data_IF_254346495595
#
_entry.id   IF_254346495595
#
_cell.length_a   1.000
_cell.length_b   1.000
_cell.length_c   1.000
_cell.angle_alpha   90.00
_cell.angle_beta   90.00
_cell.angle_gamma   90.00
#
_symmetry.space_group_name_H-M   'P 1'
#
loop_
_entity.id
_entity.type
_entity.pdbx_description
1 polymer ?
#
# COMPACT_ATOMS: atom_id res chain seq x y z
N UNK A 1 -4.49 29.07 8.97
CA UNK A 1 -3.61 27.57 8.39
C UNK A 1 -1.99 27.80 8.29
N UNK A 2 -1.41 27.37 8.92
CA UNK A 2 -0.01 27.71 8.18
C UNK A 2 0.87 26.38 6.87
N UNK A 3 0.51 26.20 5.81
CA UNK A 3 1.41 25.59 5.29
C UNK A 3 2.36 25.40 5.28
N UNK A 4 3.20 23.75 5.34
CA UNK A 4 4.39 23.63 4.86
C UNK A 4 5.15 22.87 3.92
N UNK A 5 6.31 22.94 3.66
CA UNK A 5 6.64 21.83 2.19
C UNK A 5 7.42 20.99 2.88
N UNK A 6 7.40 19.34 1.89
CA UNK A 6 8.02 18.31 2.28
C UNK A 6 8.26 17.91 1.62
N UNK A 7 9.30 17.41 0.97
CA UNK A 7 10.15 17.03 -0.04
C UNK A 7 9.93 15.28 0.15
N UNK A 8 9.63 14.24 -0.71
CA UNK A 8 9.28 13.23 -0.62
C UNK A 8 10.38 12.24 -1.21
N UNK A 9 11.07 11.39 -0.63
CA UNK A 9 12.01 10.21 -1.62
C UNK A 9 11.48 9.69 -3.14
N UNK A 10 12.84 9.58 -3.42
CA UNK A 10 12.91 8.97 -4.92
C UNK A 10 11.41 7.46 -4.52
N UNK A 11 12.32 6.83 -3.67
CA UNK A 11 11.73 5.18 -3.51
C UNK A 11 10.71 5.73 -2.33
N UNK A 12 9.39 5.39 -3.07
CA UNK A 12 7.89 6.11 -2.26
C UNK A 12 7.27 4.56 -1.05
N UNK A 13 6.93 5.40 -0.16
CA UNK A 13 6.36 4.52 0.48
C UNK A 13 4.55 4.74 0.24
N UNK A 14 3.85 3.36 0.02
CA UNK A 14 2.59 3.81 -0.86
C UNK A 14 2.11 2.42 -0.13
N UNK A 15 0.99 3.13 0.45
CA UNK A 15 -0.05 2.10 1.26
C UNK A 15 -1.68 1.97 -0.30
N UNK A 16 -1.49 0.85 -0.18
CA UNK A 16 -2.58 0.14 -1.35
C UNK A 16 -3.83 0.34 -0.17
N UNK A 17 -5.20 0.48 -0.43
CA UNK A 17 -6.23 0.08 0.00
C UNK A 17 -7.17 0.01 -0.75
N UNK A 18 -8.19 -1.14 -0.87
CA UNK A 18 -9.35 -1.24 -1.70
C UNK A 18 -11.24 -2.06 -0.66
N UNK A 19 -11.52 -1.46 -1.14
CA UNK A 19 -13.12 -1.96 -0.74
C UNK A 19 -12.97 -3.72 -1.63
N UNK A 20 -13.80 -4.59 -0.90
CA UNK A 20 -14.44 -5.50 -1.30
C UNK A 20 -14.61 -5.99 -2.93
N UNK A 21 -15.12 -5.01 -3.46
CA UNK A 21 -15.82 -4.72 -4.56
C UNK A 21 -14.47 -4.33 -5.66
N UNK A 22 -13.62 -3.43 -4.95
CA UNK A 22 -12.60 -2.91 -5.91
C UNK A 22 -11.21 -3.85 -5.79
N UNK A 23 -10.90 -4.88 -4.94
CA UNK A 23 -10.02 -5.63 -4.74
C UNK A 23 -9.28 -6.24 -6.51
N UNK A 24 -10.27 -6.23 -7.15
CA UNK A 24 -10.05 -7.15 -8.48
C UNK A 24 -9.55 -6.27 -9.38
N UNK A 25 -10.02 -4.79 -9.37
CA UNK A 25 -9.37 -3.62 -9.84
C UNK A 25 -8.31 -3.64 -9.31
N UNK A 26 -7.89 -3.03 -8.36
CA UNK A 26 -6.49 -2.81 -7.64
C UNK A 26 -5.59 -3.75 -7.76
N UNK A 27 -6.13 -5.37 -8.30
CA UNK A 27 -5.06 -6.34 -8.42
C UNK A 27 -4.57 -6.09 -9.94
N UNK A 28 -5.71 -5.90 -10.92
CA UNK A 28 -4.78 -5.64 -12.03
C UNK A 28 -4.12 -4.23 -12.45
N UNK A 29 -4.47 -3.38 -11.72
CA UNK A 29 -3.31 -2.06 -11.42
C UNK A 29 -2.15 -2.59 -10.94
N UNK A 30 -2.27 -3.17 -10.24
CA UNK A 30 -1.16 -3.60 -9.33
C UNK A 30 -0.02 -4.06 -10.26
N UNK A 31 -0.61 -5.69 -11.26
CA UNK A 31 -0.14 -6.35 -11.87
C UNK A 31 0.49 -5.21 -13.31
N UNK A 32 -0.39 -4.49 -14.09
CA UNK A 32 0.06 -3.21 -14.83
C UNK A 32 1.05 -2.50 -14.68
N UNK A 33 0.93 -1.95 -13.49
CA UNK A 33 2.04 -1.27 -12.92
C UNK A 33 3.21 -1.69 -11.61
N UNK A 34 3.46 -3.09 -11.94
CA UNK A 34 4.01 -3.81 -11.08
C UNK A 34 5.57 -3.27 -11.00
N UNK A 35 5.91 -3.29 -12.52
CA UNK A 35 7.41 -2.82 -12.99
C UNK A 35 8.15 -1.76 -12.12
N UNK A 36 7.20 -0.72 -11.74
CA UNK A 36 7.45 0.04 -11.13
C UNK A 36 6.91 0.41 -9.69
N UNK A 37 5.97 -0.41 -9.18
CA UNK A 37 5.71 -0.75 -7.70
C UNK A 37 6.78 -1.45 -7.19
N UNK A 38 7.81 -2.27 -7.78
CA UNK A 38 8.77 -3.14 -7.53
C UNK A 38 9.87 -2.39 -6.43
N UNK A 39 9.98 -1.04 -7.02
CA UNK A 39 11.02 -0.09 -6.37
C UNK A 39 11.00 0.79 -5.63
N UNK A 40 9.48 0.75 -4.86
CA UNK A 40 8.92 1.25 -4.08
C UNK A 40 8.15 0.45 -2.39
N UNK A 41 8.52 1.08 -1.50
CA UNK A 41 7.77 0.02 -0.74
C UNK A 41 6.36 0.15 -0.23
N UNK A 42 5.61 -1.28 -0.83
CA UNK A 42 4.25 -1.13 -1.08
C UNK A 42 3.65 -1.36 0.94
N UNK A 43 2.52 -1.17 1.27
CA UNK A 43 1.68 -1.51 2.52
C UNK A 43 0.66 -1.66 2.07
N UNK A 44 -0.32 -2.46 2.87
CA UNK A 44 -1.85 -3.19 1.76
C UNK A 44 -2.54 -3.35 3.95
N UNK A 45 -3.51 -3.24 3.85
CA UNK A 45 -4.47 -3.72 4.93
C UNK A 45 -4.51 -4.79 4.69
N UNK A 46 -4.52 -5.49 5.92
CA UNK A 46 -4.96 -7.56 5.94
C UNK A 46 -5.31 -8.09 4.60
N UNK A 47 -6.46 -8.76 4.59
CA UNK A 47 -7.16 -9.81 3.09
C UNK A 47 -6.46 -9.16 2.04
N UNK A 48 -5.96 -7.86 1.57
CA UNK A 48 -5.70 -6.87 0.15
C UNK A 48 -4.39 -7.26 0.02
N UNK A 49 -3.29 -6.92 1.33
CA UNK A 49 -2.23 -7.20 1.07
C UNK A 49 -1.72 -8.57 0.75
N UNK A 50 -2.47 -9.61 1.63
CA UNK A 50 -2.42 -11.14 1.33
C UNK A 50 -2.50 -11.17 -0.46
N UNK A 51 -3.82 -10.79 -1.06
CA UNK A 51 -4.29 -11.35 -1.99
C UNK A 51 -3.40 -10.61 -3.69
N UNK A 52 -2.67 -9.03 -3.02
CA UNK A 52 -1.92 -8.33 -3.87
C UNK A 52 -0.22 -9.27 -3.92
N UNK A 53 0.30 -9.79 -2.69
CA UNK A 53 1.58 -10.62 -2.76
C UNK A 53 1.19 -11.52 -3.27
N UNK A 54 0.36 -12.60 -3.08
CA UNK A 54 0.37 -13.77 -3.73
C UNK A 54 0.49 -13.77 -5.32
N UNK A 55 -0.85 -12.89 -5.72
CA UNK A 55 -1.20 -12.55 -7.05
C UNK A 55 0.12 -11.57 -8.05
N UNK A 56 0.67 -11.13 -7.30
CA UNK A 56 1.63 -10.39 -8.18
C UNK A 56 2.89 -10.48 -7.72
N UNK A 57 2.95 -11.39 -6.67
CA UNK A 57 4.63 -11.67 -5.73
C UNK A 57 5.30 -10.35 -5.84
N UNK A 58 5.47 -9.30 -5.39
CA UNK A 58 5.64 -8.19 -5.03
C UNK A 58 5.34 -8.12 -3.44
N UNK A 59 6.24 -7.62 -3.03
CA UNK A 59 6.54 -7.88 -1.64
C UNK A 59 5.85 -6.58 -1.19
N UNK A 60 4.64 -7.22 -0.13
CA UNK A 60 4.14 -6.06 0.46
C UNK A 60 3.57 -6.06 1.95
N UNK A 61 4.25 -5.07 2.89
CA UNK A 61 3.60 -5.46 3.95
C UNK A 61 2.33 -4.89 4.25
N UNK A 62 1.52 -6.19 4.90
CA UNK A 62 0.47 -6.29 5.36
C UNK A 62 -0.13 -5.93 6.80
N UNK A 63 -0.52 -4.63 6.60
CA UNK A 63 -1.02 -4.26 7.98
C UNK A 63 -2.14 -4.70 8.71
N UNK A 64 -2.27 -4.88 9.60
CA UNK A 64 -3.64 -5.40 10.32
C UNK A 64 -4.38 -4.63 10.78
N UNK A 65 -5.82 -5.24 9.91
CA UNK A 65 -7.24 -4.53 9.82
C UNK A 65 -7.60 -4.69 11.39
N UNK A 66 -7.64 -3.65 12.25
CA UNK A 66 -8.60 -3.97 13.47
C UNK A 66 -9.35 -3.07 13.90
N UNK A 67 -10.01 -2.69 14.24
CA UNK A 67 -11.36 -1.73 15.24
C UNK A 67 -10.12 -0.60 16.08
N UNK A 68 -9.18 -1.54 16.60
CA UNK A 68 -8.10 -1.11 17.74
C UNK A 68 -6.30 -1.30 17.02
N UNK A 69 -6.32 -1.81 15.68
CA UNK A 69 -5.06 -1.63 15.42
C UNK A 69 -4.21 -0.85 14.63
N UNK A 70 -2.74 -0.75 15.24
CA UNK A 70 -1.91 0.00 14.48
C UNK A 70 -2.42 0.69 13.08
N UNK A 71 -2.90 2.22 13.35
CA UNK A 71 -2.80 2.79 11.90
C UNK A 71 -1.68 3.01 11.46
N UNK A 72 -2.09 2.88 10.00
CA UNK A 72 -0.63 3.27 9.01
C UNK A 72 -0.35 4.72 9.09
N UNK A 73 -1.19 5.59 10.43
CA UNK A 73 -0.09 6.96 10.98
C UNK A 73 1.20 6.79 11.39
N UNK A 74 1.85 5.44 11.44
CA UNK A 74 2.82 5.50 11.97
C UNK A 74 4.21 5.22 11.00
N UNK A 75 3.91 5.49 10.04
CA UNK A 75 5.04 5.03 9.14
C UNK A 75 5.30 6.28 8.49
N UNK A 76 5.17 7.95 9.50
CA UNK A 76 5.20 8.84 9.45
C UNK A 76 6.16 9.47 10.12
N UNK A 77 7.46 8.80 10.69
CA UNK A 77 8.53 9.29 10.86
C UNK A 77 9.69 9.12 9.94
#
# INVERSE_FOLDING_TARGET
MQTTTRTLTQHKRIALVAHDSCKKNLLNWTQKHKEALKSHILYATGTTGHILERETGLSIQSLLSGPNGPAISNLVD
#
